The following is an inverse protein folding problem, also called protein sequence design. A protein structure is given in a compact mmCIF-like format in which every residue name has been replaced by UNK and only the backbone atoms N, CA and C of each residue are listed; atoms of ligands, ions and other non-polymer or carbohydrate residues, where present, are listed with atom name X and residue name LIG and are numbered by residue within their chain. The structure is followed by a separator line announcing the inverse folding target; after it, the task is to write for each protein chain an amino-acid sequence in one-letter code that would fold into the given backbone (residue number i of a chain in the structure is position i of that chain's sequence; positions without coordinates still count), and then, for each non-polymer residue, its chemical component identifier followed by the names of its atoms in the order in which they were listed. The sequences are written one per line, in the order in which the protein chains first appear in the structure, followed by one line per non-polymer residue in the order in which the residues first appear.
data_IF_541051947546
#
_entry.id   IF_541051947546
#
_cell.length_a   1.000
_cell.length_b   1.000
_cell.length_c   1.000
_cell.angle_alpha   90.00
_cell.angle_beta   90.00
_cell.angle_gamma   90.00
#
_symmetry.space_group_name_H-M   'P 1'
#
loop_
_entity.id
_entity.type
_entity.pdbx_description
1 polymer ?
#
# COMPACT_ATOMS: atom_id res chain seq x y z
N UNK A 1 -47.15 41.32 59.79
CA UNK A 1 -46.97 41.49 58.51
C UNK A 1 -45.16 40.71 57.91
N UNK A 2 -46.43 39.75 56.96
CA UNK A 2 -45.33 38.54 57.11
C UNK A 2 -45.08 38.45 55.43
N UNK A 3 -43.84 38.66 54.89
CA UNK A 3 -43.11 39.06 53.94
C UNK A 3 -43.52 37.20 53.26
N UNK A 4 -44.18 37.39 52.48
CA UNK A 4 -44.14 35.71 51.37
C UNK A 4 -42.32 35.55 50.74
N UNK A 5 -41.88 35.30 51.06
CA UNK A 5 -40.38 34.90 49.74
C UNK A 5 -40.76 33.33 49.71
N UNK A 6 -41.63 33.23 49.08
CA UNK A 6 -41.35 31.45 47.84
C UNK A 6 -41.71 31.41 46.62
N UNK A 7 -41.13 31.45 45.90
CA UNK A 7 -41.34 31.52 44.46
C UNK A 7 -40.18 31.25 43.68
N UNK A 8 -39.07 32.16 43.99
CA UNK A 8 -38.15 32.36 43.27
C UNK A 8 -37.33 31.39 42.97
N UNK A 9 -36.88 30.36 43.83
CA UNK A 9 -35.92 29.57 44.12
C UNK A 9 -35.99 28.16 42.97
N UNK A 10 -36.99 27.19 42.97
CA UNK A 10 -37.30 26.55 41.96
C UNK A 10 -37.20 26.95 40.42
N UNK A 11 -37.73 28.09 39.90
CA UNK A 11 -37.07 28.81 38.31
C UNK A 11 -35.85 29.12 38.07
N UNK A 12 -35.35 29.64 39.09
CA UNK A 12 -33.64 29.84 39.04
C UNK A 12 -33.03 28.66 39.29
N UNK A 13 -33.49 27.57 39.64
CA UNK A 13 -32.86 26.21 39.87
C UNK A 13 -32.62 25.88 38.14
N UNK A 14 -34.09 25.75 37.45
CA UNK A 14 -34.65 24.95 36.18
C UNK A 14 -33.79 26.21 35.26
N UNK A 15 -33.41 27.70 34.96
CA UNK A 15 -32.73 27.75 34.84
C UNK A 15 -31.36 27.84 34.47
N UNK A 16 -30.78 27.43 35.59
CA UNK A 16 -29.54 27.32 35.83
C UNK A 16 -29.06 25.69 35.49
N UNK A 17 -29.80 24.52 35.26
CA UNK A 17 -29.87 23.16 35.02
C UNK A 17 -30.03 23.54 33.25
N UNK A 18 -30.70 24.79 32.76
CA UNK A 18 -30.88 24.51 31.67
C UNK A 18 -29.54 25.49 31.06
N UNK A 19 -29.32 26.57 31.38
CA UNK A 19 -27.97 26.81 30.96
C UNK A 19 -26.29 26.13 30.99
N UNK A 20 -26.85 25.21 32.35
CA UNK A 20 -25.47 24.16 32.19
C UNK A 20 -25.93 23.29 31.42
N UNK A 21 -26.48 22.68 31.15
CA UNK A 21 -26.68 21.78 29.89
C UNK A 21 -26.40 22.50 28.08
N UNK A 22 -26.80 23.67 27.83
CA UNK A 22 -26.73 23.98 27.06
C UNK A 22 -24.74 24.79 26.85
N UNK A 23 -24.43 24.76 27.83
CA UNK A 23 -23.29 25.24 27.85
C UNK A 23 -21.99 24.00 28.39
N UNK A 24 -22.87 22.16 28.29
CA UNK A 24 -22.46 21.01 28.43
C UNK A 24 -22.69 20.82 26.44
N UNK A 25 -23.44 21.12 25.97
CA UNK A 25 -23.46 20.69 24.82
C UNK A 25 -22.58 21.80 23.65
N UNK A 26 -22.55 23.18 24.30
CA UNK A 26 -21.48 24.04 23.15
C UNK A 26 -19.90 23.68 23.36
N UNK A 27 -19.47 22.53 24.27
CA UNK A 27 -18.48 21.85 24.28
C UNK A 27 -18.45 20.75 23.84
N UNK A 28 -19.21 20.04 23.39
CA UNK A 28 -18.97 18.90 22.60
C UNK A 28 -18.31 19.13 21.29
N UNK A 29 -17.35 19.50 21.33
CA UNK A 29 -16.53 19.11 19.63
C UNK A 29 -16.73 17.67 19.21
N UNK A 30 -16.99 17.79 18.17
CA UNK A 30 -17.08 16.42 17.22
C UNK A 30 -15.89 15.99 16.36
N UNK A 31 -15.76 14.63 17.78
CA UNK A 31 -14.35 14.47 17.47
C UNK A 31 -13.74 13.83 16.48
N UNK A 32 -12.72 14.49 15.54
CA UNK A 32 -12.63 13.49 14.19
C UNK A 32 -12.46 12.29 14.20
N UNK A 33 -12.98 11.66 13.77
CA UNK A 33 -12.61 10.17 13.17
C UNK A 33 -11.06 10.14 13.05
N UNK A 34 -10.27 10.89 12.25
CA UNK A 34 -9.16 10.22 11.84
C UNK A 34 -8.47 11.82 11.73
N UNK A 35 -7.31 11.43 12.41
CA UNK A 35 -6.35 12.57 13.09
C UNK A 35 -4.82 12.48 11.85
N UNK A 36 -4.63 13.60 11.38
CA UNK A 36 -2.67 13.03 10.68
C UNK A 36 -1.77 13.24 11.32
N UNK A 37 -1.22 12.17 11.45
CA UNK A 37 0.03 11.61 12.09
C UNK A 37 1.24 12.31 11.49
N UNK A 38 2.18 13.16 12.14
CA UNK A 38 3.44 13.58 10.85
C UNK A 38 4.23 12.78 11.22
N UNK A 39 5.66 12.71 10.69
CA UNK A 39 6.54 12.47 9.89
C UNK A 39 7.48 12.45 11.19
N UNK A 40 7.35 13.49 12.21
CA UNK A 40 8.14 13.70 13.20
C UNK A 40 7.73 13.03 14.10
N UNK A 41 6.07 12.70 14.20
CA UNK A 41 5.97 11.56 15.47
C UNK A 41 5.99 10.28 15.43
N UNK A 42 5.47 9.81 14.05
CA UNK A 42 5.76 8.37 13.27
C UNK A 42 7.20 8.48 12.52
N UNK A 43 8.25 8.61 12.52
CA UNK A 43 9.52 8.60 12.32
C UNK A 43 9.33 7.90 10.61
N UNK A 44 8.00 7.99 9.97
CA UNK A 44 7.68 7.97 8.37
C UNK A 44 7.75 8.78 7.57
N UNK A 45 9.08 8.80 6.95
CA UNK A 45 10.06 10.11 5.74
C UNK A 45 9.53 9.58 4.46
N UNK A 46 8.82 8.30 4.12
CA UNK A 46 8.96 8.12 2.46
C UNK A 46 8.10 9.06 2.00
N UNK A 47 8.90 9.28 0.33
CA UNK A 47 8.58 10.15 -0.25
C UNK A 47 8.46 9.30 -1.54
N UNK A 48 7.30 9.61 -2.44
CA UNK A 48 7.72 8.87 -3.54
C UNK A 48 7.48 10.43 -4.83
N UNK A 49 8.87 10.36 -4.96
CA UNK A 49 9.11 11.36 -5.46
C UNK A 49 9.64 10.94 -7.13
N UNK A 50 8.50 12.05 -8.10
CA UNK A 50 9.23 11.66 -9.70
C UNK A 50 9.81 12.72 -10.09
N UNK A 51 10.73 12.68 -10.81
CA UNK A 51 11.30 13.48 -11.82
C UNK A 51 11.17 13.16 -13.43
N UNK A 52 10.53 14.25 -13.88
CA UNK A 52 10.56 14.38 -15.47
C UNK A 52 11.86 14.64 -15.85
N UNK A 53 11.77 13.59 -17.39
CA UNK A 53 12.58 14.03 -18.00
C UNK A 53 12.75 13.81 -19.85
N UNK A 54 13.09 14.34 -20.79
CA UNK A 54 12.91 14.42 -21.99
C UNK A 54 12.36 13.11 -22.63
N UNK A 55 12.76 12.15 -22.27
CA UNK A 55 12.44 10.39 -22.19
C UNK A 55 10.80 10.02 -21.22
N UNK A 56 11.04 10.58 -20.10
CA UNK A 56 10.12 9.85 -19.62
C UNK A 56 9.39 10.95 -18.54
N UNK A 57 8.12 11.60 -19.19
CA UNK A 57 7.44 12.70 -19.01
C UNK A 57 5.86 12.28 -19.23
N UNK A 58 5.23 12.90 -18.85
CA UNK A 58 3.42 12.73 -18.82
C UNK A 58 3.10 12.51 -20.29
N UNK A 59 3.57 12.93 -21.27
CA UNK A 59 3.74 12.84 -22.80
C UNK A 59 3.89 11.62 -23.46
N UNK A 60 4.72 11.15 -22.65
CA UNK A 60 5.59 9.49 -23.17
C UNK A 60 5.24 8.46 -22.40
N UNK A 61 4.39 8.24 -20.86
CA UNK A 61 4.18 7.60 -20.29
C UNK A 61 2.86 7.96 -19.40
N UNK A 62 1.63 7.51 -19.98
CA UNK A 62 0.45 7.68 -19.32
C UNK A 62 -0.23 7.72 -17.91
N UNK A 63 0.65 6.71 -17.44
CA UNK A 63 0.78 6.32 -16.12
C UNK A 63 1.68 6.98 -15.15
N UNK A 64 2.39 7.85 -15.71
CA UNK A 64 3.64 8.41 -14.51
C UNK A 64 3.31 9.10 -13.34
N UNK A 65 2.10 9.39 -12.91
CA UNK A 65 1.39 10.31 -12.30
C UNK A 65 0.75 8.64 -11.07
N UNK A 66 0.52 7.94 -11.30
CA UNK A 66 -0.61 7.03 -10.59
C UNK A 66 -0.10 6.53 -9.20
N UNK A 67 1.15 6.95 -8.94
CA UNK A 67 1.62 7.09 -7.69
C UNK A 67 2.32 5.51 -7.88
N UNK A 68 3.02 4.94 -6.51
CA UNK A 68 3.39 3.76 -5.86
C UNK A 68 2.63 2.85 -5.14
N UNK A 69 2.99 2.17 -4.50
CA UNK A 69 2.34 1.14 -3.84
C UNK A 69 2.50 0.90 -2.11
N UNK A 70 1.32 0.32 -1.25
CA UNK A 70 1.82 0.54 0.16
C UNK A 70 1.17 -0.95 0.20
N UNK A 71 2.24 -1.43 1.02
CA UNK A 71 1.28 -2.96 1.53
C UNK A 71 1.63 -2.82 3.13
N UNK A 72 0.67 -3.63 3.67
CA UNK A 72 0.27 -3.09 5.53
C UNK A 72 0.29 -4.96 5.50
N UNK A 73 0.84 -5.29 7.27
CA UNK A 73 0.76 -6.55 7.90
C UNK A 73 2.05 -7.12 8.57
N UNK A 74 1.84 -7.69 9.95
CA UNK A 74 2.69 -8.16 10.65
C UNK A 74 3.96 -9.00 10.04
N UNK A 75 4.97 -8.45 9.83
CA UNK A 75 6.06 -9.10 9.14
C UNK A 75 6.70 -10.63 9.87
N UNK A 76 6.65 -9.57 11.54
CA UNK A 76 7.29 -10.59 12.43
C UNK A 76 6.63 -10.88 13.85
N UNK A 77 5.28 -11.23 13.29
CA UNK A 77 4.23 -11.76 14.29
C UNK A 77 4.48 -11.13 15.67
N UNK A 78 4.42 -9.95 15.62
CA UNK A 78 4.69 -8.97 17.08
C UNK A 78 3.05 -8.39 17.67
N UNK A 79 2.09 -8.82 16.44
CA UNK A 79 0.76 -8.22 16.75
C UNK A 79 0.79 -6.75 16.43
N UNK A 80 1.94 -6.13 15.47
CA UNK A 80 1.28 -4.76 15.43
C UNK A 80 1.96 -4.57 13.86
N UNK A 81 1.01 -3.99 12.84
CA UNK A 81 1.01 -3.43 11.34
C UNK A 81 2.13 -3.18 11.03
N UNK A 82 2.90 -3.36 10.31
CA UNK A 82 4.38 -2.93 9.32
C UNK A 82 3.94 -2.08 8.13
N UNK A 83 4.58 -1.36 7.60
CA UNK A 83 3.85 -1.00 6.36
C UNK A 83 5.35 -0.96 5.35
N UNK A 84 5.29 -1.73 3.95
CA UNK A 84 5.84 -1.46 2.77
C UNK A 84 5.46 -0.32 1.88
N UNK A 85 6.79 0.76 1.68
CA UNK A 85 6.17 1.72 0.65
C UNK A 85 7.13 1.09 -0.98
N UNK A 86 6.75 1.49 -1.58
CA UNK A 86 7.47 0.84 -3.00
C UNK A 86 7.35 2.84 -3.77
N UNK A 87 8.37 2.50 -3.93
CA UNK A 87 8.29 4.03 -5.17
C UNK A 87 8.71 3.60 -6.62
N UNK A 88 8.03 4.94 -7.35
CA UNK A 88 7.93 4.74 -8.96
C UNK A 88 9.62 4.85 -9.29
N UNK A 89 10.39 5.51 -8.39
CA UNK A 89 11.75 5.95 -9.38
C UNK A 89 12.89 5.82 -8.50
N UNK A 90 12.51 5.62 -6.77
CA UNK A 90 13.71 5.65 -5.58
C UNK A 90 13.80 4.08 -5.49
N UNK A 91 14.02 3.80 -4.53
CA UNK A 91 13.85 2.81 -3.27
C UNK A 91 12.71 2.73 -2.69
N UNK A 92 12.79 1.14 -2.40
CA UNK A 92 11.42 1.26 -1.37
C UNK A 92 11.85 1.12 -0.11
N UNK A 93 10.93 1.29 0.80
CA UNK A 93 11.19 1.19 2.53
C UNK A 93 10.07 0.50 2.87
N UNK A 94 10.56 -0.30 4.25
CA UNK A 94 10.07 -0.76 4.93
C UNK A 94 10.27 -0.42 6.38
N UNK A 95 9.47 -0.04 6.99
CA UNK A 95 8.90 0.80 8.05
C UNK A 95 8.18 -0.33 9.18
N UNK A 96 9.18 -0.78 10.21
CA UNK A 96 8.99 -1.54 11.69
C UNK A 96 8.14 -1.01 12.56
N UNK A 97 6.68 -1.19 12.90
CA UNK A 97 5.60 -0.68 13.69
C UNK A 97 6.30 -1.05 15.35
N UNK A 98 6.48 0.24 16.14
CA UNK A 98 7.37 0.05 17.04
C UNK A 98 6.01 0.00 18.37
N UNK A 99 4.81 0.50 18.16
CA UNK A 99 3.76 0.43 19.10
C UNK A 99 3.72 2.31 18.90
N UNK A 100 2.42 2.87 19.35
CA UNK A 100 1.89 4.09 19.49
C UNK A 100 2.27 5.24 18.46
N UNK A 101 1.98 4.32 17.03
CA UNK A 101 2.48 5.17 15.73
C UNK A 101 4.05 5.78 15.55
N UNK A 102 4.79 4.97 16.12
CA UNK A 102 6.23 4.86 15.71
C UNK A 102 6.57 3.93 15.14
N UNK A 103 7.30 4.23 13.93
CA UNK A 103 7.76 3.18 12.83
C UNK A 103 9.48 3.81 12.76
N UNK A 104 10.39 2.32 12.69
CA UNK A 104 11.89 2.34 12.51
C UNK A 104 11.82 1.93 10.86
N UNK A 105 12.57 2.68 10.43
CA UNK A 105 13.13 2.30 8.79
C UNK A 105 13.81 1.13 8.92
N UNK A 106 13.54 0.22 8.26
CA UNK A 106 14.61 -1.06 8.42
C UNK A 106 15.21 -1.47 7.08
N UNK A 107 14.77 -0.87 6.39
CA UNK A 107 14.55 -1.35 4.89
C UNK A 107 16.12 -2.14 4.45
N UNK A 108 17.21 -1.63 4.45
CA UNK A 108 18.50 -1.75 3.89
C UNK A 108 18.85 -3.02 5.10
N UNK A 109 18.64 -3.18 6.35
CA UNK A 109 18.62 -4.19 7.09
C UNK A 109 17.94 -5.66 6.79
N UNK A 110 16.71 -5.50 6.32
CA UNK A 110 15.67 -6.16 5.93
C UNK A 110 16.16 -7.10 4.34
N UNK A 111 17.06 -5.95 3.73
CA UNK A 111 17.21 -6.40 2.10
C UNK A 111 16.49 -6.44 1.42
N UNK A 112 15.15 -5.42 1.56
CA UNK A 112 13.85 -5.13 0.73
C UNK A 112 13.89 -3.96 0.07
N UNK A 113 15.07 -3.38 -0.08
CA UNK A 113 14.88 -1.97 -0.57
C UNK A 113 14.45 -2.10 -2.53
N UNK A 114 14.90 -2.99 -2.71
CA UNK A 114 14.33 -3.59 -4.41
C UNK A 114 15.08 -2.95 -5.37
N UNK A 115 14.91 -2.83 -6.18
CA UNK A 115 15.87 -2.59 -7.71
C UNK A 115 15.36 -1.31 -7.99
N UNK A 116 16.27 0.35 -8.61
CA UNK A 116 16.01 1.19 -9.23
C UNK A 116 14.98 0.70 -10.11
N UNK A 117 13.69 1.29 -10.35
CA UNK A 117 13.13 0.87 -11.82
C UNK A 117 11.20 1.69 -11.43
N UNK A 118 10.82 1.46 -12.65
CA UNK A 118 9.16 1.98 -12.51
C UNK A 118 8.53 0.63 -11.56
N UNK A 119 8.18 0.81 -10.34
CA UNK A 119 7.70 0.00 -9.49
C UNK A 119 6.00 0.55 -9.34
N UNK A 120 5.13 -0.73 -9.71
CA UNK A 120 3.79 -0.11 -9.43
C UNK A 120 2.33 -0.59 -8.33
N UNK A 121 2.88 -1.59 -7.73
CA UNK A 121 2.03 -2.74 -7.39
C UNK A 121 2.77 -3.16 -5.91
N UNK A 122 2.26 -3.57 -4.88
CA UNK A 122 2.54 -4.81 -3.85
C UNK A 122 1.78 -5.26 -2.94
N UNK A 123 1.94 -6.43 -3.01
CA UNK A 123 1.17 -7.55 -1.80
C UNK A 123 2.05 -7.96 -0.82
N UNK A 124 1.74 -8.17 0.41
CA UNK A 124 2.25 -9.20 1.29
C UNK A 124 1.82 -10.32 1.64
N UNK A 125 2.33 -11.26 1.70
CA UNK A 125 1.23 -12.70 1.64
C UNK A 125 2.20 -13.74 2.09
N UNK A 126 1.66 -15.01 2.82
CA UNK A 126 2.70 -15.64 2.92
C UNK A 126 2.69 -17.18 1.80
N UNK A 127 3.44 -16.90 1.13
CA UNK A 127 2.86 -17.68 -0.06
C UNK A 127 3.65 -19.26 0.76
N UNK A 128 4.65 -19.57 1.25
CA UNK A 128 5.02 -20.91 1.61
C UNK A 128 4.16 -21.60 2.89
N UNK A 129 3.66 -21.04 3.54
CA UNK A 129 2.45 -21.41 4.71
C UNK A 129 3.47 -21.75 6.28
N UNK A 130 4.51 -21.19 5.86
CA UNK A 130 5.52 -20.45 7.21
C UNK A 130 4.91 -19.57 8.43
N UNK A 131 4.00 -19.16 8.35
CA UNK A 131 3.42 -17.68 9.29
C UNK A 131 3.79 -17.33 9.01
N UNK A 132 5.15 -16.24 7.99
CA UNK A 132 5.53 -15.27 7.94
C UNK A 132 4.86 -14.51 7.06
N UNK A 133 5.04 -12.93 6.60
CA UNK A 133 4.53 -12.91 5.73
C UNK A 133 5.98 -12.17 4.36
N UNK A 134 5.47 -12.72 3.40
CA UNK A 134 6.60 -12.29 2.10
C UNK A 134 5.79 -11.11 1.34
N UNK A 135 6.92 -10.24 0.70
CA UNK A 135 6.30 -9.04 0.18
C UNK A 135 7.13 -9.38 -1.76
N UNK A 136 5.92 -9.19 -2.04
CA UNK A 136 6.04 -9.25 -3.77
C UNK A 136 6.07 -7.94 -4.05
N UNK A 137 6.39 -7.69 -5.53
CA UNK A 137 7.05 -6.15 -5.88
C UNK A 137 6.31 -6.32 -7.59
N UNK A 138 5.79 -5.47 -7.72
CA UNK A 138 5.46 -5.53 -9.33
C UNK A 138 5.69 -4.31 -9.68
N UNK A 139 7.02 -4.45 -10.93
CA UNK A 139 7.83 -3.46 -11.95
C UNK A 139 6.80 -3.43 -13.25
N UNK A 140 6.88 -2.19 -13.88
CA UNK A 140 6.46 -1.65 -14.59
C UNK A 140 6.80 -0.61 -15.63
N UNK A 141 6.28 0.21 -16.32
CA UNK A 141 7.00 1.24 -17.06
C UNK A 141 7.44 1.07 -18.17
N UNK A 142 7.91 2.01 -19.15
CA UNK A 142 8.31 2.04 -19.99
C UNK A 142 9.84 2.08 -20.71
N UNK A 143 10.20 0.73 -20.37
CA UNK A 143 11.89 0.62 -20.24
C UNK A 143 12.13 -0.89 -20.96
N UNK A 144 12.69 -1.61 -20.55
CA UNK A 144 13.49 -3.12 -21.02
C UNK A 144 13.13 -3.56 -19.98
N UNK A 145 12.33 -4.97 -20.71
CA UNK A 145 11.99 -6.20 -19.84
C UNK A 145 12.45 -6.68 -18.96
N UNK A 146 14.18 -6.89 -18.83
CA UNK A 146 14.95 -7.05 -17.60
C UNK A 146 14.99 -5.50 -16.74
N UNK A 147 14.61 -4.98 -16.91
CA UNK A 147 14.52 -3.80 -15.62
C UNK A 147 13.03 -4.03 -15.08
N UNK A 148 12.18 -4.81 -15.65
CA UNK A 148 10.83 -4.96 -15.07
C UNK A 148 10.80 -5.93 -14.57
N UNK A 149 11.71 -6.86 -14.47
CA UNK A 149 10.99 -8.15 -13.39
C UNK A 149 10.80 -8.06 -12.67
N UNK A 150 9.82 -8.51 -11.46
CA UNK A 150 9.11 -8.58 -10.29
C UNK A 150 9.99 -9.12 -9.67
N UNK A 151 9.97 -9.03 -8.35
CA UNK A 151 10.88 -9.65 -6.96
C UNK A 151 10.03 -9.80 -6.10
N UNK A 152 10.47 -10.88 -5.51
CA UNK A 152 9.27 -11.49 -4.44
C UNK A 152 10.59 -11.50 -2.78
N UNK A 153 10.03 -11.20 -2.03
CA UNK A 153 11.36 -10.93 -1.10
C UNK A 153 10.67 -11.98 -0.17
N UNK A 154 11.11 -13.24 -0.01
CA UNK A 154 10.69 -14.17 0.86
C UNK A 154 11.08 -14.18 2.32
N UNK A 155 10.54 -13.94 3.32
CA UNK A 155 10.83 -13.47 4.97
C UNK A 155 11.42 -14.75 5.16
N UNK A 156 12.95 -14.79 6.05
CA UNK A 156 13.63 -15.59 6.26
C UNK A 156 13.64 -15.54 8.23
N UNK A 157 12.54 -15.07 8.96
CA UNK A 157 12.18 -15.06 9.83
C UNK A 157 13.48 -13.92 10.07
N UNK A 158 13.99 -13.51 11.31
CA UNK A 158 14.35 -12.42 11.85
C UNK A 158 14.62 -10.81 11.47
N UNK A 159 13.88 -10.47 10.66
CA UNK A 159 13.18 -9.45 9.83
C UNK A 159 14.22 -9.31 8.69
N UNK A 160 14.60 -10.17 8.14
CA UNK A 160 15.65 -10.41 6.50
C UNK A 160 14.73 -11.48 5.91
N UNK A 161 14.72 -10.72 4.63
CA UNK A 161 14.27 -11.40 3.31
C UNK A 161 15.27 -11.40 2.21
N UNK A 162 14.99 -12.67 1.22
CA UNK A 162 15.43 -13.17 0.11
C UNK A 162 14.56 -13.25 -0.63
N UNK A 163 15.69 -12.18 -2.16
CA UNK A 163 14.53 -12.42 -3.65
C UNK A 163 14.41 -13.57 -4.26
N UNK A 164 13.30 -14.26 -3.78
CA UNK A 164 13.11 -15.46 -4.91
C UNK A 164 12.34 -15.68 -6.01
N UNK A 165 12.09 -14.80 -6.93
CA UNK A 165 10.77 -14.07 -8.09
C UNK A 165 11.27 -15.22 -8.92
N UNK A 166 12.60 -15.17 -9.23
CA UNK A 166 12.97 -15.96 -10.05
C UNK A 166 12.93 -17.53 -9.90
N UNK A 167 13.70 -17.71 -8.72
CA UNK A 167 13.46 -19.33 -8.75
C UNK A 167 12.09 -19.75 -8.72
N UNK A 168 11.29 -18.56 -7.62
CA UNK A 168 9.45 -19.50 -7.95
C UNK A 168 8.74 -19.24 -9.34
N UNK A 169 9.63 -18.94 -10.34
CA UNK A 169 8.96 -18.35 -11.57
C UNK A 169 8.09 -17.61 -11.82
N UNK A 170 8.31 -16.60 -11.07
CA UNK A 170 6.99 -14.80 -10.25
C UNK A 170 8.28 -13.45 -10.88
N UNK A 171 8.92 -13.76 -11.09
CA UNK A 171 10.14 -12.61 -11.71
C UNK A 171 9.61 -12.18 -13.63
N UNK A 172 8.39 -12.19 -13.55
CA UNK A 172 7.56 -11.81 -14.98
C UNK A 172 7.74 -10.66 -15.33
N UNK A 173 8.14 -10.36 -16.23
CA UNK A 173 8.53 -9.37 -16.78
C UNK A 173 7.49 -8.47 -17.99
N UNK A 174 6.25 -8.37 -17.80
CA UNK A 174 5.28 -8.09 -17.99
C UNK A 174 5.06 -6.48 -17.57
N UNK A 175 4.16 -5.53 -17.84
CA UNK A 175 4.09 -4.65 -17.39
C UNK A 175 2.89 -4.56 -15.78
N UNK A 176 3.68 -5.08 -15.26
CA UNK A 176 2.29 -5.55 -14.01
C UNK A 176 2.39 -4.30 -13.38
N UNK A 177 1.17 -3.94 -13.12
CA UNK A 177 0.58 -3.10 -12.01
C UNK A 177 0.15 -3.31 -10.83
N UNK A 178 -0.26 -4.99 -10.36
CA UNK A 178 -0.78 -5.33 -8.73
C UNK A 178 -0.67 -6.83 -9.08
N UNK A 179 -0.62 -7.44 -8.29
CA UNK A 179 -0.62 -9.11 -7.88
C UNK A 179 -2.13 -9.14 -7.16
N UNK A 180 -2.40 -10.40 -7.45
CA UNK A 180 -3.55 -10.86 -6.18
C UNK A 180 -2.96 -12.68 -5.68
N UNK A 181 -3.19 -12.66 -4.94
CA UNK A 181 -2.90 -14.44 -4.28
C UNK A 181 -3.91 -14.98 -3.58
N UNK A 182 -4.56 -15.90 -4.18
CA UNK A 182 -5.65 -16.87 -3.39
C UNK A 182 -5.68 -18.27 -4.03
N UNK A 183 -6.12 -19.55 -4.07
CA UNK A 183 -6.09 -20.96 -3.96
C UNK A 183 -7.30 -20.80 -4.56
N UNK A 184 -7.24 -20.90 -6.06
CA UNK A 184 -7.92 -20.54 -7.28
C UNK A 184 -8.50 -22.40 -7.16
N UNK A 185 -7.59 -23.27 -7.39
CA UNK A 185 -8.27 -24.72 -8.04
C UNK A 185 -8.84 -24.93 -6.15
N UNK A 186 -8.28 -24.75 -5.34
CA UNK A 186 -8.83 -25.50 -3.92
C UNK A 186 -7.74 -26.92 -3.90
N UNK A 187 -6.65 -26.56 -4.29
CA UNK A 187 -5.58 -27.28 -3.73
C UNK A 187 -5.00 -27.28 -2.10
N UNK A 188 -5.52 -26.25 -2.09
CA UNK A 188 -4.70 -25.56 -0.25
C UNK A 188 -3.32 -24.78 -0.82
N UNK A 189 -2.62 -24.48 -1.59
CA UNK A 189 -1.55 -23.66 -2.17
C UNK A 189 -2.22 -22.37 -2.72
N UNK A 190 -1.55 -21.03 -2.54
CA UNK A 190 -1.76 -20.17 -3.05
C UNK A 190 -0.97 -19.78 -4.53
N UNK A 191 -2.06 -19.62 -5.45
CA UNK A 191 -1.61 -19.16 -6.96
C UNK A 191 -1.38 -17.63 -6.91
N UNK A 192 -0.95 -17.15 -8.10
CA UNK A 192 -0.57 -15.58 -8.18
C UNK A 192 -1.69 -15.41 -9.82
N UNK A 193 -2.09 -14.27 -9.37
CA UNK A 193 -2.93 -13.47 -10.43
C UNK A 193 -2.21 -12.30 -11.10
N UNK A 194 -1.25 -12.04 -11.76
CA UNK A 194 -0.49 -10.55 -12.41
C UNK A 194 -1.65 -9.91 -13.16
N UNK A 195 -1.99 -8.81 -12.50
CA UNK A 195 -2.43 -7.46 -13.67
C UNK A 195 -1.63 -6.93 -13.86
N UNK A 196 -1.75 -7.02 -15.68
CA UNK A 196 -0.93 -6.54 -16.28
C UNK A 196 -1.28 -5.26 -17.72
N UNK A 197 -0.79 -4.37 -17.64
CA UNK A 197 -1.67 -3.05 -18.73
C UNK A 197 -0.79 -3.00 -19.68
N UNK A 198 -1.58 -2.64 -20.53
CA UNK A 198 -0.46 -2.29 -21.69
C UNK A 198 0.12 -0.56 -21.97
N UNK A 199 1.21 -0.36 -22.20
CA UNK A 199 2.07 0.60 -22.08
C UNK A 199 2.28 0.77 -23.52
N UNK A 200 1.85 0.92 -24.38
CA UNK A 200 1.55 1.53 -26.09
C UNK A 200 0.27 2.17 -25.82
N UNK A 201 1.11 3.76 -26.58
CA UNK A 201 0.06 4.71 -26.96
C UNK A 201 -1.10 4.34 -27.86
N UNK A 202 -1.61 3.96 -28.13
CA UNK A 202 -2.69 3.67 -28.71
C UNK A 202 -2.96 5.17 -29.69
N UNK A 203 -2.33 6.18 -30.25
CA UNK A 203 -2.76 7.11 -30.36
C UNK A 203 -3.22 6.87 -32.36
N UNK A 204 -2.52 5.61 -33.22
CA UNK A 204 -1.77 5.40 -34.69
C UNK A 204 -2.58 4.21 -34.97
N UNK A 205 -3.32 3.39 -33.39
CA UNK A 205 -4.10 1.90 -34.09
C UNK A 205 -5.33 1.92 -34.60
N UNK A 206 -6.34 1.84 -35.97
CA UNK A 206 -7.26 1.26 -35.43
C UNK A 206 -7.40 0.65 -34.43
N UNK A 207 -8.46 0.72 -33.79
CA UNK A 207 -9.36 0.34 -32.51
C UNK A 207 -9.62 -1.08 -32.67
N UNK A 208 -9.64 -1.44 -33.91
CA UNK A 208 -10.10 -2.78 -33.88
C UNK A 208 -8.66 -3.84 -34.23
N UNK A 209 -7.89 -2.99 -34.93
CA UNK A 209 -6.77 -3.47 -34.93
C UNK A 209 -5.92 -3.89 -33.73
N UNK A 210 -5.40 -2.89 -32.57
CA UNK A 210 -5.42 -2.90 -31.37
C UNK A 210 -5.64 -4.03 -30.55
N UNK A 211 -6.88 -4.23 -30.86
CA UNK A 211 -7.80 -5.35 -29.96
C UNK A 211 -7.30 -6.74 -30.32
N UNK A 212 -6.91 -6.89 -31.92
CA UNK A 212 -6.25 -8.06 -32.53
C UNK A 212 -4.84 -8.46 -32.72
N UNK A 213 -3.81 -7.19 -32.02
CA UNK A 213 -2.19 -7.52 -31.54
C UNK A 213 -2.12 -7.72 -30.04
N UNK A 214 -1.83 -9.30 -29.87
CA UNK A 214 -1.21 -9.97 -28.95
C UNK A 214 0.29 -8.97 -28.44
N UNK A 215 0.19 -8.17 -27.45
CA UNK A 215 1.67 -7.22 -26.61
C UNK A 215 2.17 -8.96 -26.15
N UNK A 216 3.52 -9.20 -25.87
CA UNK A 216 3.95 -10.40 -25.23
C UNK A 216 4.26 -10.08 -24.06
N UNK A 217 4.14 -8.81 -23.25
CA UNK A 217 4.15 -8.57 -22.19
C UNK A 217 3.24 -7.68 -21.42
N UNK A 218 1.79 -7.42 -22.40
CA UNK A 218 0.74 -6.83 -21.86
C UNK A 218 -0.46 -7.84 -22.05
N UNK A 219 -1.18 -8.27 -21.17
CA UNK A 219 -2.56 -9.06 -20.57
C UNK A 219 -2.16 -9.75 -19.28
N UNK A 220 -3.43 -9.88 -19.01
CA UNK A 220 -3.20 -10.49 -17.13
C UNK A 220 -2.42 -11.87 -17.59
N UNK A 221 -1.90 -12.52 -16.10
CA UNK A 221 -1.27 -13.60 -15.79
C UNK A 221 -2.08 -14.35 -15.01
N UNK A 222 -2.52 -15.67 -14.59
CA UNK A 222 -2.54 -16.58 -13.75
C UNK A 222 -1.19 -17.76 -14.04
N UNK A 223 -0.73 -17.61 -12.13
CA UNK A 223 0.53 -18.59 -12.80
C UNK A 223 -0.22 -19.42 -11.47
N UNK A 224 -0.35 -20.59 -11.67
CA UNK A 224 -0.57 -22.14 -10.65
C UNK A 224 0.76 -22.42 -9.94
N UNK A 225 -0.21 -22.52 -8.73
CA UNK A 225 1.16 -23.26 -7.38
C UNK A 225 1.07 -24.44 -7.41
N UNK A 226 1.62 -25.81 -7.68
CA UNK A 226 0.80 -27.18 -7.50
C UNK A 226 2.09 -27.98 -6.32
N UNK A 227 2.57 -27.25 -5.43
CA UNK A 227 4.22 -27.84 -4.59
C UNK A 227 4.15 -27.23 -3.35
N UNK A 228 3.49 -26.01 -2.64
CA UNK A 228 3.52 -25.09 -1.68
C UNK A 228 5.14 -24.15 -1.56
#
# INVERSE_FOLDING_TARGET
MRLKVTKSSASMKKVFAVVLSLITLAFAKAQSLFEPVNSSRSGVSFKNIIVENATQNALTYENLFNGGGIAVGDINNDGLEDIYFISNMQLNKLYLNQGNFKFKDITQAAGVAGRVGWKSGTSMVDINGDGLLDIYVCYSGKTDAEKRRNQFFINQGNLSFIDKAQEMGLDDPSYTTQVSFFDYDRDGDLDAFLLATNVKVIRDLEYSQARKSKHPYAGDKLFRNDNG
#
